data_IF_180142927908
#
_entry.id   IF_180142927908
#
_cell.length_a   1.000
_cell.length_b   1.000
_cell.length_c   1.000
_cell.angle_alpha   90.00
_cell.angle_beta   90.00
_cell.angle_gamma   90.00
#
_symmetry.space_group_name_H-M   'P 1'
#
loop_
_entity.id
_entity.type
_entity.pdbx_description
1 polymer ?
#
# COMPACT_ATOMS: atom_id res chain seq x y z
N UNK A 1 -13.90 22.83 47.76
CA UNK A 1 -15.00 22.42 46.37
C UNK A 1 -14.02 22.60 45.19
N UNK A 2 -13.78 24.11 45.19
CA UNK A 2 -12.99 24.56 43.87
C UNK A 2 -11.82 23.85 43.65
N UNK A 3 -10.82 23.48 44.33
CA UNK A 3 -9.83 22.67 43.76
C UNK A 3 -9.81 21.57 43.07
N UNK A 4 -10.96 20.76 43.00
CA UNK A 4 -11.10 19.54 42.35
C UNK A 4 -11.53 19.80 40.92
N UNK A 5 -12.64 21.07 40.92
CA UNK A 5 -12.96 21.28 39.65
C UNK A 5 -11.79 22.10 38.45
N UNK A 6 -10.71 22.41 39.30
CA UNK A 6 -9.51 22.75 38.39
C UNK A 6 -8.79 21.92 37.79
N UNK A 7 -8.60 20.58 38.92
CA UNK A 7 -7.49 19.67 38.73
C UNK A 7 -8.20 19.16 37.41
N UNK A 8 -9.56 17.90 37.58
CA UNK A 8 -10.44 18.38 36.12
C UNK A 8 -10.24 18.51 34.87
N UNK A 9 -10.41 20.00 35.11
CA UNK A 9 -10.00 20.58 33.85
C UNK A 9 -8.78 20.48 33.15
N UNK A 10 -7.96 20.63 34.00
CA UNK A 10 -6.28 20.54 33.52
C UNK A 10 -5.72 19.19 33.05
N UNK A 11 -6.06 18.13 33.57
CA UNK A 11 -5.97 16.92 32.76
C UNK A 11 -6.92 16.59 31.79
N UNK A 12 -7.61 17.41 31.27
CA UNK A 12 -8.74 16.95 30.33
C UNK A 12 -8.58 17.85 29.34
N UNK A 13 -7.52 18.92 29.30
CA UNK A 13 -6.46 19.69 28.48
C UNK A 13 -5.71 19.51 28.11
N UNK A 14 -4.90 18.14 29.09
CA UNK A 14 -3.82 18.08 28.63
C UNK A 14 -3.75 16.88 27.82
N UNK A 15 -4.75 16.37 28.33
CA UNK A 15 -5.42 14.75 27.19
C UNK A 15 -5.58 15.28 26.06
N UNK A 16 -6.30 16.67 25.58
CA UNK A 16 -6.85 16.66 24.55
C UNK A 16 -5.49 17.04 23.84
N UNK A 17 -4.44 17.91 24.45
CA UNK A 17 -3.48 18.47 23.67
C UNK A 17 -2.33 16.98 22.98
N UNK A 18 -2.13 16.05 23.93
CA UNK A 18 -1.62 15.17 24.05
C UNK A 18 -2.04 14.11 23.41
N UNK A 19 -3.47 13.72 23.08
CA UNK A 19 -3.92 12.69 22.14
C UNK A 19 -4.77 13.27 21.03
N UNK A 20 -4.93 14.86 20.63
CA UNK A 20 -5.90 14.63 19.61
C UNK A 20 -5.37 14.07 18.17
N UNK A 21 -4.15 14.32 17.82
CA UNK A 21 -3.80 13.63 16.83
C UNK A 21 -3.80 12.39 16.83
N UNK A 22 -3.36 11.44 17.29
CA UNK A 22 -4.04 9.98 17.41
C UNK A 22 -5.55 10.28 17.45
N UNK A 23 -6.83 11.05 17.37
CA UNK A 23 -8.15 10.80 17.13
C UNK A 23 -8.44 11.50 15.83
N UNK A 24 -7.51 12.61 15.34
CA UNK A 24 -8.41 13.20 13.80
C UNK A 24 -7.09 12.05 12.98
N UNK A 25 -5.76 11.19 13.21
CA UNK A 25 -5.37 10.77 12.87
C UNK A 25 -6.00 9.03 12.58
N UNK A 26 -6.82 8.49 13.02
CA UNK A 26 -7.69 7.28 12.98
C UNK A 26 -8.70 7.71 12.28
N UNK A 27 -9.23 8.86 12.50
CA UNK A 27 -10.81 9.40 11.68
C UNK A 27 -10.05 9.63 10.04
N UNK A 28 -9.39 10.35 9.88
CA UNK A 28 -8.71 10.44 8.75
C UNK A 28 -8.36 9.22 7.98
N UNK A 29 -7.48 8.26 8.47
CA UNK A 29 -7.19 6.79 7.85
C UNK A 29 -8.44 6.34 7.84
N UNK A 30 -9.52 6.40 9.25
CA UNK A 30 -10.58 5.29 8.57
C UNK A 30 -11.36 5.86 7.33
N UNK A 31 -11.23 7.27 7.00
CA UNK A 31 -11.99 8.07 5.57
C UNK A 31 -11.05 7.44 4.34
N UNK A 32 -9.79 7.22 4.88
CA UNK A 32 -9.04 6.66 3.41
C UNK A 32 -9.64 5.19 2.85
N UNK A 33 -9.64 4.59 3.92
CA UNK A 33 -9.62 3.02 3.99
C UNK A 33 -10.97 2.72 3.10
N UNK A 34 -12.03 3.48 4.02
CA UNK A 34 -13.34 3.31 3.50
C UNK A 34 -13.68 3.64 2.16
N UNK A 35 -12.83 4.26 1.17
CA UNK A 35 -13.09 4.65 -0.01
C UNK A 35 -12.34 3.56 -0.77
N UNK A 36 -13.22 2.69 -1.35
CA UNK A 36 -12.84 1.86 -2.46
C UNK A 36 -11.82 2.35 -3.72
N UNK A 37 -12.57 3.66 -4.25
CA UNK A 37 -12.06 4.21 -5.58
C UNK A 37 -10.12 4.59 -5.62
N UNK A 38 -10.05 4.75 -4.01
CA UNK A 38 -8.83 4.92 -4.15
C UNK A 38 -7.74 4.00 -2.99
N UNK A 39 -8.16 2.70 -2.50
CA UNK A 39 -7.40 1.41 -1.87
C UNK A 39 -8.03 0.43 -2.65
N UNK A 40 -6.88 -0.73 -2.78
CA UNK A 40 -6.98 -2.04 -3.28
C UNK A 40 -6.19 -1.72 -4.80
N UNK A 41 -6.74 -3.01 -5.31
CA UNK A 41 -5.93 -3.17 -6.47
C UNK A 41 -7.06 -3.11 -7.66
N UNK A 42 -6.20 -1.71 -8.33
CA UNK A 42 -7.30 -1.39 -9.72
C UNK A 42 -5.99 -1.73 -11.05
N UNK A 43 -7.33 -2.03 -11.76
CA UNK A 43 -6.72 -2.64 -13.25
C UNK A 43 -7.41 -1.82 -14.20
N UNK A 44 -6.54 -0.54 -15.36
CA UNK A 44 -7.41 0.03 -16.45
C UNK A 44 -7.59 -0.47 -17.59
N UNK A 45 -6.76 -1.39 -17.28
CA UNK A 45 -6.43 -1.83 -19.27
C UNK A 45 -5.57 -3.42 -18.78
N UNK A 46 -6.26 -4.10 -19.48
CA UNK A 46 -5.58 -5.68 -19.58
C UNK A 46 -4.74 -5.72 -20.81
N UNK A 47 -3.86 -6.25 -20.94
CA UNK A 47 -2.74 -6.60 -22.22
C UNK A 47 -2.98 -8.16 -22.28
N UNK A 48 -3.05 -8.42 -23.76
CA UNK A 48 -3.28 -9.87 -24.17
C UNK A 48 -2.04 -10.18 -24.36
N UNK A 49 -1.05 -10.93 -23.83
CA UNK A 49 0.34 -11.45 -24.74
C UNK A 49 0.41 -12.48 -25.63
N UNK A 50 1.32 -13.17 -26.21
CA UNK A 50 1.58 -14.31 -27.02
C UNK A 50 2.72 -14.77 -26.10
N UNK A 51 2.87 -16.44 -26.68
CA UNK A 51 3.77 -16.93 -26.52
C UNK A 51 5.16 -16.56 -26.49
N UNK A 52 5.35 -16.30 -27.32
CA UNK A 52 7.07 -15.17 -28.29
C UNK A 52 7.16 -14.23 -26.56
N UNK A 53 6.49 -13.58 -25.73
CA UNK A 53 6.52 -12.52 -24.78
C UNK A 53 6.63 -13.24 -23.62
N UNK A 54 6.87 -14.23 -23.45
CA UNK A 54 7.01 -15.46 -22.18
C UNK A 54 8.03 -16.31 -22.46
N UNK A 55 8.34 -16.76 -20.64
CA UNK A 55 9.60 -17.47 -20.61
C UNK A 55 9.37 -18.30 -19.24
N UNK A 56 9.67 -19.89 -19.88
CA UNK A 56 9.64 -20.51 -18.46
C UNK A 56 10.47 -20.47 -17.25
N UNK A 57 9.84 -20.39 -16.42
CA UNK A 57 10.13 -20.44 -15.14
C UNK A 57 11.05 -22.08 -14.96
N UNK A 58 12.10 -21.80 -14.82
CA UNK A 58 13.30 -22.82 -14.41
C UNK A 58 12.72 -23.40 -13.21
N UNK A 59 13.29 -25.11 -13.29
CA UNK A 59 12.48 -26.17 -12.49
C UNK A 59 13.00 -25.82 -10.95
N UNK A 60 13.94 -24.77 -11.07
CA UNK A 60 15.01 -24.42 -9.20
C UNK A 60 13.78 -22.97 -9.07
N UNK A 61 13.04 -22.55 -9.42
CA UNK A 61 12.24 -21.74 -8.81
C UNK A 61 12.92 -20.29 -9.41
N UNK A 62 12.33 -19.12 -9.14
CA UNK A 62 12.99 -17.91 -9.23
C UNK A 62 13.63 -17.38 -8.20
N UNK A 63 15.01 -17.68 -8.29
CA UNK A 63 15.66 -17.16 -6.98
C UNK A 63 15.94 -15.05 -6.96
N UNK A 64 15.36 -14.77 -7.75
CA UNK A 64 15.83 -13.41 -7.89
C UNK A 64 14.29 -12.43 -7.75
N UNK A 65 13.89 -11.81 -6.90
CA UNK A 65 12.80 -11.15 -6.16
C UNK A 65 12.40 -10.33 -7.40
N UNK A 66 13.36 -9.18 -7.83
CA UNK A 66 12.68 -9.10 -9.07
C UNK A 66 12.39 -9.87 -10.29
N UNK A 67 13.10 -10.86 -10.70
CA UNK A 67 12.11 -11.92 -11.22
C UNK A 67 10.59 -11.99 -11.00
N UNK A 68 10.51 -12.54 -9.58
CA UNK A 68 9.17 -13.31 -9.19
C UNK A 68 8.11 -12.03 -9.09
N UNK A 69 8.15 -11.00 -9.54
CA UNK A 69 6.90 -9.80 -9.92
C UNK A 69 6.39 -10.44 -11.60
N UNK A 70 7.38 -10.66 -12.45
CA UNK A 70 7.10 -10.71 -13.87
C UNK A 70 6.27 -12.39 -13.97
N UNK A 71 5.93 -13.15 -12.91
CA UNK A 71 5.46 -14.80 -13.06
C UNK A 71 3.81 -13.65 -13.74
N UNK A 72 3.64 -14.74 -14.51
CA UNK A 72 1.65 -14.88 -15.12
C UNK A 72 1.15 -15.98 -14.70
N UNK A 73 1.85 -16.90 -14.72
CA UNK A 73 0.98 -18.58 -14.50
C UNK A 73 2.26 -19.16 -13.50
N UNK A 74 1.94 -20.24 -12.93
CA UNK A 74 3.03 -21.08 -11.96
C UNK A 74 4.00 -21.59 -12.81
N UNK A 75 4.00 -22.09 -14.10
CA UNK A 75 4.94 -22.08 -14.68
C UNK A 75 5.69 -21.13 -16.40
N UNK A 76 5.08 -19.97 -15.93
CA UNK A 76 5.55 -18.54 -16.96
C UNK A 76 5.46 -17.18 -16.37
N UNK A 77 6.78 -17.05 -17.03
CA UNK A 77 6.80 -15.59 -16.73
C UNK A 77 6.86 -14.39 -17.92
N UNK A 78 6.83 -13.54 -17.80
CA UNK A 78 6.85 -11.99 -19.19
C UNK A 78 8.57 -12.42 -19.10
N UNK A 79 8.99 -11.93 -20.40
CA UNK A 79 10.46 -12.25 -20.81
C UNK A 79 11.24 -10.51 -20.46
N UNK A 80 11.93 -10.88 -19.81
CA UNK A 80 12.47 -9.47 -18.71
C UNK A 80 12.88 -8.68 -19.78
N UNK A 81 13.73 -8.69 -20.81
CA UNK A 81 13.72 -7.80 -21.38
C UNK A 81 12.71 -7.28 -22.34
N UNK A 82 11.94 -7.68 -22.73
CA UNK A 82 10.38 -7.61 -23.73
C UNK A 82 10.29 -6.69 -23.06
N UNK A 83 9.41 -6.90 -21.16
CA UNK A 83 8.44 -5.80 -20.27
C UNK A 83 9.52 -4.82 -20.02
N UNK A 84 10.82 -4.48 -19.29
CA UNK A 84 11.26 -3.74 -19.68
C UNK A 84 11.91 -2.75 -20.48
N UNK A 85 11.55 -3.59 -21.77
CA UNK A 85 11.43 -2.31 -23.59
C UNK A 85 10.00 -1.82 -23.12
N UNK A 86 8.79 -2.36 -22.77
CA UNK A 86 7.51 -2.14 -23.13
C UNK A 86 6.79 -0.98 -21.91
N UNK A 87 7.67 -1.82 -20.77
CA UNK A 87 6.79 -1.26 -19.08
C UNK A 87 7.83 -1.06 -18.09
N UNK A 88 7.11 -0.34 -17.52
CA UNK A 88 7.97 0.04 -16.40
C UNK A 88 7.11 -0.68 -14.98
N UNK A 89 7.24 -1.25 -14.23
CA UNK A 89 7.12 -1.57 -12.77
C UNK A 89 7.76 -1.26 -12.24
N UNK A 90 6.98 0.15 -11.71
CA UNK A 90 6.92 0.60 -10.08
C UNK A 90 6.25 0.18 -8.64
N UNK A 91 7.00 -1.00 -8.17
CA UNK A 91 6.85 -1.22 -6.86
C UNK A 91 7.11 -0.70 -5.79
N UNK A 92 7.39 0.19 -5.66
CA UNK A 92 7.25 1.34 -4.13
C UNK A 92 6.97 2.59 -4.51
N UNK A 93 6.20 3.12 -4.25
CA UNK A 93 5.74 4.62 -4.28
C UNK A 93 5.41 5.00 -2.88
N UNK A 94 6.24 5.84 -2.25
CA UNK A 94 5.45 6.18 -0.92
C UNK A 94 4.93 7.79 -1.21
N UNK A 95 3.90 8.25 -1.01
CA UNK A 95 3.51 9.20 -0.93
C UNK A 95 2.85 10.20 1.08
N UNK A 96 3.76 11.17 1.59
CA UNK A 96 2.79 11.37 2.15
C UNK A 96 1.68 12.22 2.33
N UNK A 97 0.25 11.60 2.95
CA UNK A 97 -0.89 12.26 2.62
C UNK A 97 -0.97 13.13 3.57
N UNK A 98 -0.77 12.57 4.93
CA UNK A 98 -1.00 13.62 5.95
C UNK A 98 0.06 13.92 7.44
N UNK A 99 0.66 14.95 7.68
CA UNK A 99 1.44 15.09 8.42
C UNK A 99 1.04 15.10 9.88
N UNK A 100 -0.28 15.13 10.82
CA UNK A 100 -1.18 15.08 10.81
C UNK A 100 -1.56 13.65 11.88
N UNK A 101 -0.41 12.86 12.54
CA UNK A 101 -0.38 11.45 12.84
C UNK A 101 -0.20 10.52 11.46
N UNK A 102 0.90 10.37 10.79
CA UNK A 102 1.43 10.38 10.09
C UNK A 102 0.69 9.64 9.19
N UNK A 103 0.35 10.18 7.71
CA UNK A 103 -0.35 8.87 7.05
C UNK A 103 -0.08 8.63 5.98
N UNK A 104 0.74 7.39 5.24
CA UNK A 104 1.39 7.82 3.69
C UNK A 104 0.84 6.78 3.40
N UNK A 105 0.40 7.24 1.84
CA UNK A 105 0.03 6.46 0.70
C UNK A 105 0.96 5.45 0.44
N UNK A 106 1.31 4.13 -0.07
CA UNK A 106 1.77 3.05 -0.90
C UNK A 106 1.53 2.70 -1.73
N UNK A 107 2.29 2.73 -3.08
CA UNK A 107 1.28 2.67 -4.08
C UNK A 107 2.37 1.95 -5.03
N UNK A 108 2.25 0.75 -5.73
CA UNK A 108 2.98 -0.06 -7.19
C UNK A 108 2.14 0.22 -8.51
N UNK A 109 2.76 0.13 -9.50
CA UNK A 109 1.66 0.24 -10.87
C UNK A 109 3.00 0.09 -11.83
N UNK A 110 1.93 -0.72 -13.04
CA UNK A 110 2.73 -0.59 -14.16
C UNK A 110 2.24 0.29 -15.23
N UNK A 111 3.01 0.81 -15.77
CA UNK A 111 3.16 1.83 -16.92
C UNK A 111 3.41 1.75 -18.13
N UNK A 112 2.92 1.60 -19.15
CA UNK A 112 3.19 1.84 -20.47
C UNK A 112 4.33 2.89 -21.03
N UNK A 113 5.61 2.19 -21.63
CA UNK A 113 6.67 2.96 -21.89
C UNK A 113 6.05 3.39 -23.00
N UNK A 114 5.79 3.16 -24.19
CA UNK A 114 5.59 4.19 -25.02
C UNK A 114 4.50 5.54 -25.43
N UNK A 115 3.56 5.64 -23.96
CA UNK A 115 2.49 6.68 -23.36
C UNK A 115 2.44 6.80 -22.21
N UNK A 116 3.11 6.36 -21.55
CA UNK A 116 2.98 6.73 -20.16
C UNK A 116 2.05 6.37 -19.41
N UNK A 117 1.35 5.49 -19.98
CA UNK A 117 0.19 5.66 -19.41
C UNK A 117 0.05 4.12 -18.39
N UNK A 118 -0.89 4.20 -17.21
CA UNK A 118 -1.14 3.31 -15.93
C UNK A 118 -1.88 2.76 -16.77
N UNK A 119 -1.64 1.13 -16.67
CA UNK A 119 -2.38 -0.11 -16.94
C UNK A 119 -3.04 -0.57 -15.64
N UNK A 120 -2.54 -0.70 -14.71
CA UNK A 120 -2.77 -1.04 -13.41
C UNK A 120 -1.96 -0.56 -12.28
N UNK A 121 -2.37 -0.51 -11.21
CA UNK A 121 -2.23 0.13 -9.57
C UNK A 121 -2.49 -0.56 -8.74
N UNK A 122 -2.40 -0.98 -7.55
CA UNK A 122 -2.63 -1.39 -6.27
C UNK A 122 -1.82 0.13 -5.36
N UNK A 123 -2.94 0.35 -4.31
CA UNK A 123 -2.67 1.35 -3.42
C UNK A 123 -2.98 0.83 -1.96
N UNK A 124 -2.52 1.16 -1.16
CA UNK A 124 -2.41 0.91 0.17
C UNK A 124 -2.29 2.17 1.15
N UNK A 125 -2.75 2.57 2.13
CA UNK A 125 -2.56 3.42 3.15
C UNK A 125 -1.64 3.00 4.87
N UNK A 126 -0.46 3.81 4.62
CA UNK A 126 -0.34 3.16 6.29
C UNK A 126 -0.03 4.31 7.24
N UNK A 127 -0.75 4.19 8.48
CA UNK A 127 -1.02 5.00 9.71
C UNK A 127 0.12 4.84 10.73
N UNK A 128 0.81 6.10 10.90
CA UNK A 128 1.68 5.77 11.82
C UNK A 128 1.27 6.29 13.57
N UNK A 129 0.00 6.44 13.51
CA UNK A 129 -0.89 6.90 14.93
C UNK A 129 0.00 7.94 15.72
N UNK A 130 -0.43 9.14 15.18
CA UNK A 130 0.28 10.49 15.62
C UNK A 130 1.49 10.28 16.21
N UNK A 131 2.39 11.88 16.22
CA UNK A 131 3.75 12.07 16.14
C UNK A 131 3.70 12.53 17.40
N UNK A 132 2.75 12.61 18.58
CA UNK A 132 3.37 13.18 19.16
C UNK A 132 3.14 11.90 20.38
N UNK A 133 2.25 11.29 20.01
CA UNK A 133 2.14 9.69 20.93
C UNK A 133 3.27 8.79 20.53
N UNK A 134 3.47 9.06 19.31
CA UNK A 134 4.94 8.34 19.33
C UNK A 134 6.56 9.38 19.81
N UNK A 135 6.51 10.08 20.09
CA UNK A 135 7.48 10.88 21.48
C UNK A 135 7.14 10.50 22.60
N UNK A 136 6.23 10.44 23.02
CA UNK A 136 5.89 9.63 24.67
C UNK A 136 5.41 8.43 24.92
N UNK A 137 5.05 7.16 23.78
CA UNK A 137 5.04 6.47 24.31
C UNK A 137 6.10 5.63 23.25
N UNK A 138 7.19 5.02 23.72
CA UNK A 138 8.22 3.86 23.19
C UNK A 138 7.86 2.97 21.86
N UNK A 139 6.13 2.94 21.83
CA UNK A 139 5.62 1.83 20.78
C UNK A 139 5.16 2.92 19.30
N UNK A 140 5.28 1.72 18.64
CA UNK A 140 4.59 1.65 17.18
C UNK A 140 3.31 0.89 16.91
N UNK A 141 2.07 1.50 17.00
CA UNK A 141 1.24 1.03 15.96
C UNK A 141 1.35 1.79 15.33
N UNK A 142 1.45 0.78 13.81
CA UNK A 142 1.43 0.58 12.87
C UNK A 142 0.04 0.41 11.95
N UNK A 143 -0.68 1.14 11.72
CA UNK A 143 -1.95 0.54 11.05
C UNK A 143 -1.88 0.34 9.37
N UNK A 144 -2.28 -0.70 8.80
CA UNK A 144 -1.87 -0.63 7.31
C UNK A 144 -3.12 -1.20 6.85
N UNK A 145 -3.57 -0.23 5.42
CA UNK A 145 -4.99 -0.72 4.64
C UNK A 145 -4.50 -1.06 3.61
N UNK A 146 -4.90 -2.15 3.21
CA UNK A 146 -4.61 -2.13 1.87
C UNK A 146 -5.72 -3.20 0.66
N UNK A 147 -6.89 -3.37 1.68
CA UNK A 147 -8.13 -3.75 1.30
C UNK A 147 -9.59 -3.69 2.25
N UNK A 148 -10.43 -3.78 1.57
CA UNK A 148 -11.55 -3.31 2.78
C UNK A 148 -11.82 -4.31 3.97
N UNK A 149 -11.34 -5.51 3.60
CA UNK A 149 -11.68 -6.51 4.64
C UNK A 149 -10.76 -6.76 5.69
N UNK A 150 -8.94 -6.46 5.02
CA UNK A 150 -7.76 -6.63 6.21
C UNK A 150 -8.06 -6.79 6.74
N UNK A 151 -7.83 -8.05 8.21
CA UNK A 151 -7.61 -7.48 9.63
C UNK A 151 -5.87 -6.51 9.49
N UNK A 152 -5.65 -6.01 10.42
CA UNK A 152 -4.00 -4.80 10.67
C UNK A 152 -3.19 -6.22 10.06
N UNK A 153 -2.54 -7.38 10.91
CA UNK A 153 -1.97 -7.91 10.40
C UNK A 153 -2.04 -9.00 9.35
N UNK A 154 -3.31 -8.83 8.62
CA UNK A 154 -3.21 -9.19 6.82
C UNK A 154 -3.04 -8.73 5.71
N UNK A 155 -3.45 -7.17 6.09
CA UNK A 155 -3.38 -6.11 5.75
C UNK A 155 -1.50 -5.84 4.91
N UNK A 156 -0.73 -5.88 5.59
CA UNK A 156 0.77 -6.06 5.08
C UNK A 156 0.82 -7.12 4.50
N UNK A 157 0.30 -8.53 4.34
CA UNK A 157 0.68 -9.64 3.77
C UNK A 157 -0.35 -9.34 2.40
N UNK A 158 -1.83 -8.90 2.54
CA UNK A 158 -2.17 -8.61 1.32
C UNK A 158 -1.55 -7.65 0.27
N UNK A 159 -1.21 -6.40 1.04
CA UNK A 159 -0.24 -5.33 0.02
C UNK A 159 0.82 -6.14 -0.65
N UNK A 160 1.52 -7.00 -0.05
CA UNK A 160 2.58 -8.16 -0.82
C UNK A 160 1.99 -8.87 -1.30
N UNK A 161 0.67 -9.34 -1.70
CA UNK A 161 0.42 -10.38 -2.63
C UNK A 161 -0.42 -9.74 -3.47
N UNK A 162 -1.22 -8.50 -3.70
CA UNK A 162 -1.55 -7.61 -4.57
C UNK A 162 -0.54 -7.02 -5.91
N UNK A 163 0.64 -6.48 -5.42
CA UNK A 163 1.51 -6.39 -5.53
C UNK A 163 2.14 -7.43 -6.47
N UNK A 164 2.32 -8.50 -5.82
CA UNK A 164 2.56 -9.88 -7.02
C UNK A 164 1.46 -10.33 -8.03
N UNK A 165 -0.16 -9.97 -7.71
CA UNK A 165 -0.67 -10.23 -8.88
C UNK A 165 -1.03 -9.25 -9.42
N UNK A 166 -0.24 -7.80 -9.46
CA UNK A 166 -0.38 -6.85 -10.28
C UNK A 166 -0.19 -7.03 -12.05
N UNK A 167 0.80 -7.67 -11.65
CA UNK A 167 1.50 -8.53 -13.10
C UNK A 167 1.02 -9.61 -13.40
N UNK A 168 0.27 -10.53 -13.09
CA UNK A 168 -0.93 -11.12 -13.14
C UNK A 168 -2.10 -11.05 -13.31
N UNK A 169 -2.45 -9.96 -13.02
CA UNK A 169 -3.91 -9.30 -13.22
C UNK A 169 -3.59 -8.39 -14.16
N UNK A 170 -2.87 -7.75 -14.76
CA UNK A 170 -3.06 -6.68 -16.30
C UNK A 170 -2.38 -7.46 -17.30
N UNK A 171 -1.97 -8.40 -17.38
CA UNK A 171 -1.32 -9.42 -18.68
C UNK A 171 -1.99 -10.74 -18.26
N UNK A 172 -2.84 -11.21 -19.63
CA UNK A 172 -4.12 -12.14 -20.01
C UNK A 172 -3.03 -12.93 -21.03
N UNK A 173 -3.49 -14.34 -20.89
CA UNK A 173 -3.44 -15.42 -22.53
C UNK A 173 -4.52 -15.48 -23.28
#
# INVERSE_FOLDING_TARGET
MRAVGYGIVLTTVIYLLLRWDYHVSKILFAKLCSDHTQVGLHIYEKVLIDDSMLVEIPPEGINDLALSHLEVDDSKMLNPQWFEDNYRLILTHWELISSVGPISKAEARIERVTDGKTLSQTVAFKNHMGWLLRAITFGYDRRVCSCVNASHDSAFSQMLTDRKNLVRQTFYM
#
